data_IF_888794744329
#
_entry.id   IF_888794744329
#
_cell.length_a   1.000
_cell.length_b   1.000
_cell.length_c   1.000
_cell.angle_alpha   90.00
_cell.angle_beta   90.00
_cell.angle_gamma   90.00
#
_symmetry.space_group_name_H-M   'P 1'
#
loop_
_entity.id
_entity.type
_entity.pdbx_description
1 polymer ?
#
# COMPACT_ATOMS: atom_id res chain seq x y z
N UNK A 1 -32.66 51.28 -31.11
CA UNK A 1 -32.04 52.09 -29.47
C UNK A 1 -32.14 50.61 -28.67
N UNK A 2 -31.14 49.53 -28.63
CA UNK A 2 -29.75 49.81 -28.48
C UNK A 2 -28.64 49.07 -27.27
N UNK A 3 -28.70 48.04 -28.28
CA UNK A 3 -27.74 46.86 -27.47
C UNK A 3 -26.70 47.00 -26.62
N UNK A 4 -26.94 47.36 -25.29
CA UNK A 4 -25.57 47.53 -24.53
C UNK A 4 -24.52 46.30 -24.46
N UNK A 5 -23.02 46.21 -25.02
CA UNK A 5 -22.05 45.34 -25.48
C UNK A 5 -21.87 44.99 -23.93
N UNK A 6 -20.98 43.87 -23.55
CA UNK A 6 -19.98 43.93 -22.04
C UNK A 6 -18.99 44.27 -22.27
N UNK A 7 -18.15 44.79 -21.32
CA UNK A 7 -16.79 45.65 -21.30
C UNK A 7 -16.28 44.39 -21.15
N UNK A 8 -14.54 44.38 -22.14
CA UNK A 8 -13.62 42.99 -21.77
C UNK A 8 -12.39 43.93 -20.14
N UNK A 9 -11.99 42.97 -19.50
CA UNK A 9 -10.44 43.65 -19.17
C UNK A 9 -10.23 42.14 -18.84
N UNK A 10 -8.95 41.89 -19.07
CA UNK A 10 -8.01 40.20 -18.96
C UNK A 10 -7.18 39.90 -17.79
N UNK A 11 -6.91 38.90 -18.15
CA UNK A 11 -5.59 37.86 -17.12
C UNK A 11 -5.62 36.48 -17.16
N UNK A 12 -4.96 35.96 -17.97
CA UNK A 12 -4.52 34.49 -18.16
C UNK A 12 -3.71 34.25 -17.14
N UNK A 13 -3.81 33.29 -16.21
CA UNK A 13 -3.18 32.35 -15.72
C UNK A 13 -3.23 30.89 -15.67
N UNK A 14 -2.48 30.20 -16.79
CA UNK A 14 -2.20 28.90 -16.81
C UNK A 14 -0.82 28.46 -15.84
N UNK A 15 -1.78 28.03 -15.20
CA UNK A 15 -0.60 26.81 -14.06
C UNK A 15 -0.30 26.05 -14.45
N UNK A 16 0.98 25.67 -14.67
CA UNK A 16 1.40 24.43 -15.98
C UNK A 16 1.66 23.26 -14.60
N UNK A 17 0.87 22.14 -15.78
CA UNK A 17 1.28 20.74 -15.44
C UNK A 17 2.31 20.20 -14.41
N UNK A 18 2.84 19.88 -13.88
CA UNK A 18 4.09 18.95 -12.94
C UNK A 18 3.41 17.29 -12.72
N UNK A 19 4.14 16.83 -12.51
CA UNK A 19 5.68 16.45 -13.20
C UNK A 19 5.62 15.37 -14.12
N UNK A 20 5.96 15.04 -15.15
CA UNK A 20 6.45 13.51 -15.60
C UNK A 20 7.66 12.84 -14.96
N UNK A 21 7.52 12.34 -14.43
CA UNK A 21 8.69 11.28 -14.35
C UNK A 21 9.82 11.17 -15.31
N UNK A 22 9.88 11.88 -16.41
CA UNK A 22 10.72 11.39 -17.02
C UNK A 22 12.11 10.86 -16.72
N UNK A 23 12.41 9.46 -17.04
CA UNK A 23 13.89 8.77 -17.57
C UNK A 23 15.11 9.61 -17.58
N UNK A 24 15.94 10.06 -16.77
CA UNK A 24 17.24 10.42 -17.01
C UNK A 24 18.22 9.53 -18.55
N UNK A 25 18.51 10.28 -19.22
CA UNK A 25 19.83 9.23 -19.86
C UNK A 25 21.13 10.48 -20.02
N UNK A 26 22.14 9.91 -19.74
CA UNK A 26 23.53 10.17 -20.23
C UNK A 26 24.12 11.62 -19.75
N UNK A 27 25.58 11.25 -19.06
CA UNK A 27 26.68 10.90 -19.61
C UNK A 27 27.22 12.49 -20.29
N UNK A 28 28.59 12.89 -19.68
CA UNK A 28 29.20 13.66 -20.40
C UNK A 28 29.35 14.78 -20.61
N UNK A 29 29.76 15.84 -19.70
CA UNK A 29 30.65 17.12 -20.52
C UNK A 29 31.76 17.83 -19.08
N UNK A 30 32.96 18.12 -19.82
CA UNK A 30 34.04 17.92 -19.21
C UNK A 30 34.47 19.91 -18.92
N UNK A 31 35.13 20.14 -17.84
CA UNK A 31 35.92 21.65 -17.83
C UNK A 31 35.88 22.53 -17.81
N UNK A 32 35.98 23.10 -16.24
CA UNK A 32 36.54 24.39 -16.29
C UNK A 32 37.13 24.53 -14.74
N UNK A 33 38.49 24.58 -14.73
CA UNK A 33 39.38 25.02 -13.94
C UNK A 33 39.06 26.27 -13.30
N UNK A 34 38.94 26.33 -11.87
CA UNK A 34 39.43 27.85 -10.82
C UNK A 34 40.80 26.89 -9.84
N UNK A 35 41.68 27.59 -10.27
CA UNK A 35 42.91 28.04 -9.37
C UNK A 35 42.95 28.22 -8.19
N UNK A 36 43.46 27.43 -7.53
CA UNK A 36 44.17 27.68 -6.55
C UNK A 36 45.80 28.05 -5.85
N UNK A 37 46.82 29.06 -5.62
CA UNK A 37 47.78 29.79 -5.76
C UNK A 37 49.01 28.96 -4.87
N UNK A 38 49.81 28.67 -5.45
CA UNK A 38 51.05 28.13 -5.07
C UNK A 38 52.09 28.94 -4.06
N UNK A 39 52.35 28.63 -2.89
CA UNK A 39 53.45 29.18 -2.28
C UNK A 39 54.35 28.37 -1.91
N UNK A 40 55.40 28.56 -1.78
CA UNK A 40 56.51 27.30 -1.94
C UNK A 40 56.94 26.80 -0.58
N UNK A 41 58.51 26.33 -0.36
CA UNK A 41 58.26 24.69 0.04
C UNK A 41 59.57 25.06 1.25
N UNK A 42 59.10 24.82 2.15
CA UNK A 42 60.12 24.39 3.43
C UNK A 42 59.22 23.84 4.88
N UNK A 43 58.70 21.81 4.27
CA UNK A 43 58.42 21.41 5.49
C UNK A 43 59.89 20.29 5.12
N UNK A 44 60.84 19.77 6.17
CA UNK A 44 61.32 18.95 6.65
C UNK A 44 60.62 17.75 6.01
N UNK A 45 61.19 16.90 4.64
CA UNK A 45 60.39 15.50 4.44
C UNK A 45 60.71 15.12 6.01
N UNK A 46 59.29 14.84 6.44
CA UNK A 46 58.61 13.83 7.62
C UNK A 46 59.58 12.15 7.00
N UNK A 47 60.56 11.86 7.81
CA UNK A 47 60.57 10.38 6.99
C UNK A 47 59.60 9.56 6.38
N UNK A 48 59.93 9.12 5.55
CA UNK A 48 58.73 7.88 4.87
C UNK A 48 58.89 6.83 5.73
N UNK A 49 58.39 7.12 6.97
CA UNK A 49 57.62 5.98 7.57
C UNK A 49 57.26 5.05 6.80
N UNK A 50 57.98 4.52 6.34
CA UNK A 50 57.84 2.98 5.84
C UNK A 50 56.31 2.33 6.32
N UNK A 51 55.35 1.66 6.47
CA UNK A 51 54.78 1.31 6.83
C UNK A 51 54.96 0.19 7.66
N UNK A 52 55.86 0.50 9.32
CA UNK A 52 56.33 -0.44 9.96
C UNK A 52 55.67 -1.63 9.78
N UNK A 53 56.13 -2.80 9.34
CA UNK A 53 55.57 -4.25 9.16
C UNK A 53 55.11 -4.54 10.50
N UNK A 54 53.70 -4.16 10.30
CA UNK A 54 52.67 -4.37 11.60
C UNK A 54 52.76 -6.39 11.08
N UNK A 55 53.15 -6.07 12.38
CA UNK A 55 53.91 -7.79 12.89
C UNK A 55 52.35 -8.41 12.85
N UNK A 56 53.04 -10.35 11.93
CA UNK A 56 52.11 -11.03 11.25
C UNK A 56 51.03 -10.97 13.33
N UNK A 57 51.55 -10.41 14.23
CA UNK A 57 50.31 -10.19 15.37
C UNK A 57 49.24 -9.38 15.14
N UNK A 58 49.41 -8.23 14.62
CA UNK A 58 48.10 -7.73 14.34
C UNK A 58 47.40 -7.99 12.87
N UNK A 59 47.79 -8.62 12.40
CA UNK A 59 46.67 -9.06 11.06
C UNK A 59 46.09 -10.53 11.62
N UNK A 60 46.94 -11.10 12.55
CA UNK A 60 46.42 -12.17 13.19
C UNK A 60 45.19 -11.83 14.30
N UNK A 61 45.11 -10.49 14.81
CA UNK A 61 44.11 -10.38 15.63
C UNK A 61 43.07 -9.75 14.93
N UNK A 62 43.23 -8.95 13.89
CA UNK A 62 42.01 -8.70 12.87
C UNK A 62 41.65 -10.27 12.45
N UNK A 63 42.35 -10.95 11.85
CA UNK A 63 41.82 -11.74 11.02
C UNK A 63 41.03 -13.13 12.77
N UNK A 64 41.40 -13.10 13.19
CA UNK A 64 40.31 -13.63 14.40
C UNK A 64 39.45 -13.14 14.88
N UNK A 65 39.01 -11.43 14.85
CA UNK A 65 37.94 -11.16 14.61
C UNK A 65 36.98 -11.08 13.89
N UNK A 66 37.54 -10.89 12.29
CA UNK A 66 36.79 -11.61 11.19
C UNK A 66 36.27 -13.03 11.46
N UNK A 67 36.94 -13.65 11.78
CA UNK A 67 36.45 -15.17 11.40
C UNK A 67 35.27 -15.16 13.13
N UNK A 68 35.51 -14.80 14.16
CA UNK A 68 34.20 -14.86 14.85
C UNK A 68 33.24 -14.48 14.45
N UNK A 69 33.25 -13.55 13.49
CA UNK A 69 31.66 -12.85 13.23
C UNK A 69 31.62 -13.28 11.71
N UNK A 70 31.82 -14.58 10.90
CA UNK A 70 31.81 -14.57 9.70
C UNK A 70 30.11 -15.47 10.06
N UNK A 71 29.47 -14.63 8.94
CA UNK A 71 27.92 -14.96 8.74
C UNK A 71 27.72 -16.52 8.36
N UNK A 72 26.51 -17.24 8.53
CA UNK A 72 26.56 -18.78 7.83
C UNK A 72 26.32 -18.35 6.60
N UNK A 73 26.30 -19.46 5.91
CA UNK A 73 26.52 -19.88 4.41
C UNK A 73 24.49 -19.59 3.75
N UNK A 74 23.86 -19.66 4.57
CA UNK A 74 22.41 -19.64 4.13
C UNK A 74 21.88 -18.21 4.62
N UNK A 75 22.74 -17.42 5.53
CA UNK A 75 22.27 -16.13 5.50
C UNK A 75 23.12 -14.96 4.26
N UNK A 76 24.36 -15.35 4.06
CA UNK A 76 24.73 -14.85 2.50
C UNK A 76 23.39 -15.07 1.71
N UNK A 77 22.99 -16.13 1.39
CA UNK A 77 22.47 -16.35 0.29
C UNK A 77 20.64 -15.64 0.83
N UNK A 78 20.61 -15.57 1.87
CA UNK A 78 19.20 -14.60 1.82
C UNK A 78 19.18 -13.17 1.82
N UNK A 79 20.66 -12.96 2.07
CA UNK A 79 21.29 -11.67 1.16
C UNK A 79 21.41 -11.66 0.21
N UNK A 80 20.97 -12.82 -0.78
CA UNK A 80 21.73 -12.99 -2.20
C UNK A 80 23.18 -12.12 -2.04
N UNK A 81 23.92 -12.39 -1.42
CA UNK A 81 25.51 -11.99 -1.44
C UNK A 81 25.99 -13.74 -1.94
N UNK A 82 25.61 -14.35 -1.76
CA UNK A 82 25.86 -16.08 -1.75
C UNK A 82 24.51 -16.65 -3.39
N UNK A 83 25.06 -16.74 -4.25
CA UNK A 83 24.10 -17.68 -4.88
C UNK A 83 23.89 -19.16 -5.60
N UNK A 84 22.90 -19.34 -5.29
CA UNK A 84 23.35 -20.95 -5.18
C UNK A 84 23.03 -21.86 -6.45
N UNK A 85 22.30 -21.29 -7.31
CA UNK A 85 21.56 -21.18 -8.46
C UNK A 85 23.06 -21.63 -9.68
N UNK A 86 23.01 -22.12 -10.88
CA UNK A 86 23.33 -22.10 -11.86
C UNK A 86 23.09 -21.23 -12.94
N UNK A 87 24.03 -20.33 -13.17
CA UNK A 87 23.87 -19.20 -14.29
C UNK A 87 22.60 -19.23 -15.47
N UNK A 88 22.74 -20.61 -16.09
CA UNK A 88 21.83 -21.30 -17.11
C UNK A 88 20.71 -21.00 -15.83
N UNK A 89 20.33 -21.67 -15.10
CA UNK A 89 18.79 -21.48 -14.50
C UNK A 89 18.08 -20.24 -13.84
N UNK A 90 19.69 -19.05 -13.37
CA UNK A 90 19.13 -17.66 -13.41
C UNK A 90 18.46 -16.87 -14.96
N UNK A 91 19.04 -16.87 -15.78
CA UNK A 91 18.61 -16.41 -17.13
C UNK A 91 17.28 -17.07 -17.34
N UNK A 92 17.24 -18.58 -17.28
CA UNK A 92 15.65 -18.72 -17.29
C UNK A 92 14.52 -18.44 -16.31
N UNK A 93 14.51 -18.33 -15.37
CA UNK A 93 13.98 -17.65 -14.57
C UNK A 93 13.66 -16.21 -14.61
N UNK A 94 14.95 -15.41 -15.17
CA UNK A 94 14.95 -14.22 -15.36
C UNK A 94 14.04 -13.78 -17.00
N UNK A 95 13.96 -15.05 -17.77
CA UNK A 95 13.42 -15.08 -19.09
C UNK A 95 11.97 -14.76 -18.75
N UNK A 96 11.42 -16.04 -17.78
CA UNK A 96 9.96 -16.47 -17.63
C UNK A 96 9.49 -15.67 -16.85
N UNK A 97 10.26 -14.52 -15.97
CA UNK A 97 9.79 -13.30 -15.48
C UNK A 97 9.55 -12.70 -16.27
N UNK A 98 10.18 -12.19 -17.25
CA UNK A 98 10.30 -11.12 -18.08
C UNK A 98 9.04 -11.25 -18.86
N UNK A 99 8.73 -12.98 -19.01
CA UNK A 99 7.54 -12.80 -20.46
C UNK A 99 6.54 -13.02 -19.91
N UNK A 100 6.46 -13.40 -18.25
CA UNK A 100 5.17 -13.07 -17.81
C UNK A 100 4.73 -11.73 -17.02
N UNK A 101 5.64 -11.03 -16.95
CA UNK A 101 6.11 -9.69 -16.72
C UNK A 101 4.93 -9.21 -17.65
N UNK A 102 5.67 -8.91 -19.15
CA UNK A 102 5.09 -8.25 -20.51
C UNK A 102 3.85 -8.88 -20.82
N UNK A 103 3.39 -10.36 -20.58
CA UNK A 103 2.29 -10.80 -20.43
C UNK A 103 1.16 -9.63 -20.00
N UNK A 104 1.13 -9.58 -18.61
CA UNK A 104 0.30 -8.81 -17.28
C UNK A 104 0.24 -7.15 -17.67
N UNK A 105 1.50 -7.00 -18.17
CA UNK A 105 1.44 -5.37 -18.52
C UNK A 105 0.52 -5.33 -20.26
N UNK A 106 0.56 -6.37 -20.96
CA UNK A 106 -0.23 -5.58 -22.15
C UNK A 106 -1.59 -6.22 -21.89
N UNK A 107 -2.07 -6.95 -20.93
CA UNK A 107 -3.61 -7.72 -20.52
C UNK A 107 -3.96 -6.32 -19.44
N UNK A 108 -3.15 -5.09 -19.23
CA UNK A 108 -3.93 -4.53 -17.74
C UNK A 108 -5.33 -3.81 -18.55
N UNK A 109 -5.95 -4.00 -17.90
CA UNK A 109 -7.90 -3.40 -17.89
C UNK A 109 -7.38 -1.96 -17.87
N UNK A 110 -8.18 -1.24 -18.97
CA UNK A 110 -7.98 0.34 -18.69
C UNK A 110 -8.61 0.86 -17.57
N UNK A 111 -8.69 2.33 -17.58
CA UNK A 111 -9.49 2.70 -15.96
C UNK A 111 -10.94 2.55 -15.92
N UNK A 112 -11.66 2.77 -17.44
CA UNK A 112 -12.64 2.70 -17.53
C UNK A 112 -13.54 1.06 -17.45
N UNK A 113 -12.79 0.24 -17.87
CA UNK A 113 -12.73 -1.01 -17.66
C UNK A 113 -13.16 -1.49 -15.94
N UNK A 114 -11.93 -0.87 -15.16
CA UNK A 114 -12.12 -1.11 -13.80
C UNK A 114 -13.18 -0.06 -13.19
N UNK A 115 -14.29 0.99 -13.66
CA UNK A 115 -15.37 1.31 -13.38
C UNK A 115 -16.72 0.82 -13.61
N UNK A 116 -16.48 0.26 -15.30
CA UNK A 116 -17.41 -0.79 -15.23
C UNK A 116 -17.77 -2.11 -14.33
N UNK A 117 -16.57 -2.36 -14.09
CA UNK A 117 -16.52 -3.62 -13.19
C UNK A 117 -16.69 -2.94 -12.01
N UNK A 118 -17.09 -1.95 -11.15
CA UNK A 118 -17.01 -1.70 -10.18
C UNK A 118 -15.98 -1.91 -9.39
N UNK A 119 -15.07 -1.81 -9.90
CA UNK A 119 -14.05 -2.35 -8.64
C UNK A 119 -13.31 -0.49 -8.52
N UNK A 120 -13.28 0.31 -9.50
CA UNK A 120 -12.96 1.70 -8.85
C UNK A 120 -14.04 2.64 -8.20
N UNK A 121 -15.32 1.88 -7.50
CA UNK A 121 -16.22 2.50 -7.29
C UNK A 121 -15.33 4.16 -6.24
N UNK A 122 -15.96 5.42 -6.64
CA UNK A 122 -15.78 6.09 -5.93
C UNK A 122 -16.89 6.29 -5.46
N UNK A 123 -16.48 6.50 -3.80
CA UNK A 123 -17.62 7.66 -2.66
C UNK A 123 -17.43 9.09 -3.22
N UNK A 124 -18.33 9.87 -2.57
CA UNK A 124 -18.52 11.40 -2.96
C UNK A 124 -17.82 11.59 -1.05
N UNK A 125 -17.11 12.31 -1.19
CA UNK A 125 -16.38 13.20 -0.30
C UNK A 125 -17.24 14.23 0.66
N UNK A 126 -18.10 14.66 -0.21
CA UNK A 126 -19.08 15.43 -0.02
C UNK A 126 -20.41 14.75 0.71
N UNK A 127 -20.88 14.89 1.92
CA UNK A 127 -22.06 14.41 2.78
C UNK A 127 -23.12 15.73 3.28
N UNK A 128 -24.34 16.00 2.40
CA UNK A 128 -25.47 16.46 2.92
C UNK A 128 -25.67 16.31 4.62
N UNK A 129 -25.82 17.37 4.79
CA UNK A 129 -26.39 17.16 6.85
C UNK A 129 -27.48 18.49 6.31
N UNK A 130 -28.67 17.54 6.70
CA UNK A 130 -29.89 18.49 7.21
C UNK A 130 -30.61 18.10 8.56
N UNK A 131 -31.00 19.29 9.11
CA UNK A 131 -31.67 18.95 10.23
C UNK A 131 -32.68 18.26 10.69
N UNK A 132 -32.35 17.42 11.56
CA UNK A 132 -33.52 16.25 12.02
C UNK A 132 -34.47 17.16 12.62
N UNK A 133 -35.76 16.59 12.48
CA UNK A 133 -36.61 17.33 13.62
C UNK A 133 -36.40 16.79 14.68
N UNK A 134 -36.53 18.09 15.72
CA UNK A 134 -36.60 18.03 17.24
C UNK A 134 -37.75 17.98 17.91
N UNK A 135 -38.41 16.50 17.93
CA UNK A 135 -39.35 15.80 19.30
C UNK A 135 -38.85 14.69 19.49
N UNK A 136 -39.45 14.44 21.02
CA UNK A 136 -39.35 13.41 21.37
C UNK A 136 -39.53 11.92 20.73
N UNK A 137 -38.65 11.33 21.03
CA UNK A 137 -38.86 9.95 19.86
C UNK A 137 -38.78 9.02 20.85
N UNK A 138 -38.32 9.15 22.22
CA UNK A 138 -38.95 7.89 23.58
C UNK A 138 -40.33 7.21 23.16
N UNK A 139 -39.99 6.01 23.64
CA UNK A 139 -41.48 5.11 23.34
C UNK A 139 -41.07 4.26 24.95
N UNK A 140 -41.98 3.27 25.33
CA UNK A 140 -41.82 2.59 26.13
C UNK A 140 -41.36 1.29 25.63
N UNK A 141 -40.26 0.47 26.41
CA UNK A 141 -39.52 -0.88 25.83
C UNK A 141 -40.37 -1.96 26.68
N UNK A 142 -41.39 -2.61 26.59
CA UNK A 142 -42.71 -3.12 27.38
C UNK A 142 -41.63 -5.25 27.53
N UNK A 143 -41.07 -4.82 26.22
CA UNK A 143 -39.84 -6.19 26.37
C UNK A 143 -39.02 -6.28 27.12
N UNK A 144 -38.75 -5.15 27.75
CA UNK A 144 -37.78 -5.10 29.15
C UNK A 144 -38.46 -5.98 29.88
N UNK A 145 -39.65 -5.66 30.58
CA UNK A 145 -40.68 -6.22 31.67
C UNK A 145 -41.44 -7.61 31.67
N UNK A 146 -40.90 -8.48 30.41
CA UNK A 146 -41.07 -9.88 30.39
C UNK A 146 -40.48 -10.63 31.55
N UNK A 147 -41.51 -11.25 32.34
CA UNK A 147 -41.16 -12.34 32.97
C UNK A 147 -41.16 -13.96 32.02
N UNK A 148 -40.18 -15.06 33.00
CA UNK A 148 -40.00 -16.03 32.59
C UNK A 148 -41.50 -16.61 31.92
N UNK A 149 -42.66 -16.63 32.74
CA UNK A 149 -43.46 -17.11 32.60
C UNK A 149 -44.22 -16.18 31.35
N UNK A 150 -44.11 -15.15 31.06
CA UNK A 150 -44.80 -14.40 29.81
C UNK A 150 -43.98 -15.08 28.48
N UNK A 151 -42.86 -14.89 28.76
CA UNK A 151 -42.30 -15.58 27.43
C UNK A 151 -42.21 -16.83 27.28
N UNK A 152 -42.95 -17.57 28.31
CA UNK A 152 -43.31 -18.89 27.81
C UNK A 152 -44.46 -18.90 27.11
N UNK A 153 -45.40 -17.60 27.67
CA UNK A 153 -46.48 -18.09 26.92
C UNK A 153 -46.33 -17.47 25.19
N UNK A 154 -45.66 -16.77 25.42
CA UNK A 154 -45.45 -15.69 23.87
C UNK A 154 -44.99 -17.20 22.82
N UNK A 155 -43.90 -17.53 23.72
CA UNK A 155 -43.39 -18.83 22.63
C UNK A 155 -44.68 -19.60 22.54
N UNK A 156 -45.19 -20.62 23.08
CA UNK A 156 -46.69 -21.08 22.92
C UNK A 156 -47.57 -20.88 21.40
N UNK A 157 -47.74 -19.03 21.81
CA UNK A 157 -48.76 -18.73 21.40
C UNK A 157 -47.99 -18.84 19.60
N UNK A 158 -46.78 -18.01 20.04
CA UNK A 158 -46.29 -18.00 18.32
C UNK A 158 -46.22 -19.42 17.52
N UNK A 159 -45.99 -20.39 18.07
CA UNK A 159 -45.68 -21.47 17.71
C UNK A 159 -47.17 -22.26 17.13
N UNK A 160 -48.11 -21.77 17.66
CA UNK A 160 -49.54 -22.60 17.54
C UNK A 160 -50.04 -21.37 16.36
N UNK A 161 -49.62 -20.31 16.24
CA UNK A 161 -50.26 -19.02 15.05
C UNK A 161 -49.45 -19.53 13.88
N UNK A 162 -47.72 -19.96 14.33
CA UNK A 162 -47.35 -20.41 13.11
C UNK A 162 -47.43 -21.70 12.22
N UNK A 163 -48.27 -22.68 13.18
CA UNK A 163 -48.27 -23.93 12.99
C UNK A 163 -49.68 -23.83 12.08
N UNK A 164 -50.79 -23.09 12.39
CA UNK A 164 -52.26 -23.60 12.31
C UNK A 164 -52.91 -22.28 11.43
N UNK A 165 -52.17 -21.06 11.80
CA UNK A 165 -52.55 -19.93 10.84
C UNK A 165 -52.08 -19.14 9.89
N UNK A 166 -50.64 -18.86 10.07
CA UNK A 166 -49.63 -18.56 9.42
C UNK A 166 -49.85 -19.09 8.46
N UNK A 167 -49.92 -18.10 7.00
CA UNK A 167 -49.55 -18.74 5.34
C UNK A 167 -48.41 -18.60 5.41
N UNK A 168 -47.69 -20.47 4.97
CA UNK A 168 -46.68 -19.96 4.11
C UNK A 168 -46.42 -20.83 2.74
N UNK A 169 -45.83 -20.82 1.80
CA UNK A 169 -45.69 -21.26 0.67
C UNK A 169 -44.81 -22.55 1.11
N UNK A 170 -45.24 -23.63 0.77
CA UNK A 170 -45.25 -25.06 0.64
C UNK A 170 -43.82 -25.41 0.57
N UNK A 171 -43.15 -24.53 -0.54
CA UNK A 171 -41.25 -24.59 -0.61
C UNK A 171 -40.38 -24.24 0.68
N UNK A 172 -41.31 -23.33 1.41
CA UNK A 172 -40.67 -22.25 2.39
C UNK A 172 -40.55 -22.70 3.61
N UNK A 173 -42.06 -23.80 3.84
CA UNK A 173 -42.18 -24.26 5.49
C UNK A 173 -41.13 -24.30 6.55
N UNK A 174 -39.96 -24.84 5.86
CA UNK A 174 -38.84 -25.06 6.73
C UNK A 174 -37.82 -24.07 6.80
N UNK A 175 -38.32 -22.93 6.54
CA UNK A 175 -37.92 -21.64 7.02
C UNK A 175 -38.43 -21.55 8.05
N UNK A 176 -39.74 -21.78 8.78
CA UNK A 176 -40.60 -21.07 9.89
C UNK A 176 -39.89 -21.22 11.01
N UNK A 177 -39.22 -19.87 11.82
CA UNK A 177 -38.85 -20.40 12.77
C UNK A 177 -39.55 -20.47 14.22
N UNK A 178 -39.74 -21.89 14.51
CA UNK A 178 -40.54 -22.27 15.71
C UNK A 178 -39.46 -21.50 17.20
N UNK A 179 -40.33 -21.84 18.20
CA UNK A 179 -39.34 -21.45 19.24
C UNK A 179 -39.37 -23.15 20.23
N UNK A 180 -38.46 -23.20 21.38
CA UNK A 180 -38.40 -23.76 22.30
C UNK A 180 -39.68 -23.58 23.27
N UNK A 181 -40.17 -25.03 23.61
CA UNK A 181 -41.26 -25.11 24.69
C UNK A 181 -41.19 -24.38 26.00
#
# INVERSE_FOLDING_TARGET
MGILPPHPTPGSSTSPVGRFCTVLPWIAVQESLEVLPKTDPLHPALPASHPSAHSGLQRSRLQGGRLSQRPAVEELERRNILKQRNDQTEQEERREIKQRLTRKLNQRPTVDELRDRKILIRFSDYVEVAKAQDYDRRADKPWTRLSAADKAAIRKELNEYKSNEMEVHASSKHLTRFHRP
#
